data_IF_304193358231
#
_entry.id   IF_304193358231
#
_cell.length_a   1.000
_cell.length_b   1.000
_cell.length_c   1.000
_cell.angle_alpha   90.00
_cell.angle_beta   90.00
_cell.angle_gamma   90.00
#
_symmetry.space_group_name_H-M   'P 1'
#
loop_
_entity.id
_entity.type
_entity.pdbx_description
1 polymer ?
#
# COMPACT_ATOMS: atom_id res chain seq x y z
N UNK A 1 9.77 8.44 -5.00
CA UNK A 1 9.74 8.33 -6.79
C UNK A 1 9.60 9.38 -7.24
N UNK A 2 8.23 10.50 -6.77
CA UNK A 2 7.51 11.33 -7.74
C UNK A 2 8.98 12.50 -8.00
N UNK A 3 9.37 12.56 -7.10
CA UNK A 3 10.17 13.60 -7.19
C UNK A 3 11.16 13.70 -7.88
N UNK A 4 11.85 12.75 -7.81
CA UNK A 4 13.12 12.01 -8.45
C UNK A 4 12.77 12.52 -9.76
N UNK A 5 11.87 11.57 -10.37
CA UNK A 5 11.10 11.31 -11.90
C UNK A 5 10.55 13.06 -12.16
N UNK A 6 9.98 13.83 -11.50
CA UNK A 6 9.77 15.42 -12.05
C UNK A 6 10.98 15.87 -11.96
N UNK A 7 11.73 15.83 -11.50
CA UNK A 7 13.22 16.43 -11.29
C UNK A 7 14.13 16.33 -12.52
N UNK A 8 14.02 14.59 -12.94
CA UNK A 8 14.63 14.26 -14.04
C UNK A 8 13.78 14.91 -15.48
N UNK A 9 12.45 15.02 -15.77
CA UNK A 9 11.96 15.67 -16.79
C UNK A 9 11.92 17.43 -16.55
N UNK A 10 12.20 17.99 -15.40
CA UNK A 10 12.58 19.42 -15.58
C UNK A 10 11.25 19.73 -14.85
N UNK A 11 10.25 19.11 -14.09
CA UNK A 11 9.37 19.71 -13.57
C UNK A 11 9.20 20.49 -12.29
N UNK A 12 8.59 21.31 -11.61
CA UNK A 12 8.48 21.70 -9.74
C UNK A 12 7.21 20.70 -9.43
N UNK A 13 7.42 20.05 -8.79
CA UNK A 13 6.73 19.13 -7.68
C UNK A 13 6.36 20.21 -6.56
N UNK A 14 4.50 20.40 -5.83
CA UNK A 14 4.16 20.78 -4.80
C UNK A 14 3.66 20.23 -4.47
N UNK A 15 3.61 19.48 -2.78
CA UNK A 15 3.40 18.47 -2.03
C UNK A 15 2.53 19.15 -1.24
N UNK A 16 1.13 18.99 -1.26
CA UNK A 16 -0.02 19.57 -0.33
C UNK A 16 -0.74 18.57 0.59
N UNK A 17 -0.37 18.66 1.88
CA UNK A 17 -0.75 17.24 2.71
C UNK A 17 -2.11 17.24 2.90
N UNK A 18 -2.74 16.25 2.50
CA UNK A 18 -4.47 16.38 3.14
C UNK A 18 -5.30 16.07 5.04
N UNK A 19 -3.63 15.78 5.30
CA UNK A 19 -3.88 15.61 6.93
C UNK A 19 -4.29 14.21 7.00
N UNK A 20 -4.77 13.41 6.48
CA UNK A 20 -5.45 12.11 6.80
C UNK A 20 -7.16 12.34 6.48
N UNK A 21 -7.64 13.24 6.44
CA UNK A 21 -9.41 13.75 6.58
C UNK A 21 -9.94 14.31 5.31
N UNK A 22 -10.69 13.80 5.35
CA UNK A 22 -12.03 15.10 4.39
C UNK A 22 -12.09 15.84 3.83
N UNK A 23 -11.90 17.02 5.04
CA UNK A 23 -11.73 18.20 5.47
C UNK A 23 -10.55 18.50 4.52
N UNK A 24 -9.65 18.03 5.14
CA UNK A 24 -7.88 18.92 4.67
C UNK A 24 -8.05 18.18 3.76
N UNK A 25 -8.17 16.63 3.00
CA UNK A 25 -7.94 16.41 1.36
C UNK A 25 -8.71 17.29 0.82
N UNK A 26 -10.19 17.66 0.78
CA UNK A 26 -10.75 18.80 0.38
C UNK A 26 -9.88 20.18 0.06
N UNK A 27 -9.88 20.76 0.98
CA UNK A 27 -8.78 22.28 1.20
C UNK A 27 -7.60 21.77 0.48
N UNK A 28 -6.55 20.68 0.24
CA UNK A 28 -5.46 20.59 -0.22
C UNK A 28 -5.83 20.55 -2.07
N UNK A 29 -7.24 20.01 -2.30
CA UNK A 29 -7.75 20.04 -3.97
C UNK A 29 -7.98 21.35 -3.84
N UNK A 30 -8.49 21.69 -3.13
CA UNK A 30 -8.88 22.81 -3.86
C UNK A 30 -7.63 24.42 -3.65
N UNK A 31 -6.71 23.92 -3.04
CA UNK A 31 -5.25 24.77 -3.12
C UNK A 31 -4.73 24.57 -4.11
N UNK A 32 -4.37 23.06 -4.83
CA UNK A 32 -3.81 22.68 -6.08
C UNK A 32 -4.25 23.28 -7.16
N UNK A 33 -5.91 23.13 -7.08
CA UNK A 33 -6.72 24.22 -8.18
C UNK A 33 -6.56 25.88 -8.46
N UNK A 34 -6.15 26.36 -7.21
CA UNK A 34 -5.86 27.97 -7.71
C UNK A 34 -4.43 27.82 -7.57
N UNK A 35 -3.64 26.98 -7.70
CA UNK A 35 -2.11 26.97 -8.28
C UNK A 35 -2.62 26.97 -9.84
N UNK A 36 -3.32 26.25 -10.38
CA UNK A 36 -3.66 26.05 -11.64
C UNK A 36 -2.23 25.14 -11.97
N UNK A 37 -1.93 23.79 -12.09
CA UNK A 37 -0.87 23.69 -12.14
C UNK A 37 -1.10 23.12 -13.49
N UNK A 38 -0.06 22.73 -13.96
CA UNK A 38 0.19 21.43 -15.41
C UNK A 38 -1.08 20.43 -15.15
N UNK A 39 -1.00 19.55 -14.22
CA UNK A 39 -1.34 18.57 -13.70
C UNK A 39 -1.36 18.08 -12.10
N UNK A 40 -1.78 16.96 -12.03
CA UNK A 40 -2.43 16.82 -10.26
C UNK A 40 -2.07 15.50 -10.41
N UNK A 41 -1.42 15.02 -8.91
CA UNK A 41 -1.24 13.71 -8.80
C UNK A 41 -2.23 13.45 -7.60
N UNK A 42 -2.95 12.54 -7.13
CA UNK A 42 -3.72 12.50 -5.77
C UNK A 42 -3.10 10.88 -6.02
N UNK A 43 -3.15 10.86 -4.19
CA UNK A 43 -2.19 10.32 -3.22
C UNK A 43 -3.36 9.86 -1.99
N UNK A 44 -3.46 8.31 -1.54
CA UNK A 44 -3.34 8.00 -0.36
C UNK A 44 -5.33 7.78 0.11
N UNK A 45 -5.83 8.34 -1.02
CA UNK A 45 -7.37 8.48 -0.85
C UNK A 45 -8.08 8.22 -1.82
N UNK A 46 -9.79 7.57 -1.56
CA UNK A 46 -10.33 6.42 -2.54
C UNK A 46 -11.17 8.26 -3.59
N UNK A 47 -10.66 8.56 -4.77
CA UNK A 47 -11.24 9.30 -5.80
C UNK A 47 -12.56 9.24 -5.78
N UNK A 48 -13.25 8.57 -5.35
CA UNK A 48 -14.49 7.92 -5.91
C UNK A 48 -15.76 8.18 -4.25
N UNK A 49 -15.16 8.54 -3.12
CA UNK A 49 -15.39 8.74 -1.95
C UNK A 49 -15.22 10.48 -1.98
N UNK A 50 -14.17 11.29 -2.34
CA UNK A 50 -13.50 12.10 -2.95
C UNK A 50 -14.39 12.85 -3.83
N UNK A 51 -15.07 12.35 -4.95
CA UNK A 51 -15.39 12.81 -6.57
C UNK A 51 -16.01 14.12 -6.41
N UNK A 52 -17.19 14.41 -5.24
CA UNK A 52 -17.06 16.27 -5.10
C UNK A 52 -16.34 17.21 -4.79
N UNK A 53 -15.00 16.39 -4.34
CA UNK A 53 -13.84 17.85 -4.38
C UNK A 53 -13.08 17.78 -5.22
N UNK A 54 -13.10 16.82 -5.88
CA UNK A 54 -12.55 16.16 -7.32
C UNK A 54 -13.36 16.68 -8.60
N UNK A 55 -15.01 17.11 -8.55
CA UNK A 55 -15.34 17.36 -9.55
C UNK A 55 -14.64 19.17 -10.35
N UNK A 56 -14.12 19.66 -9.16
CA UNK A 56 -13.45 21.00 -10.02
C UNK A 56 -11.97 21.01 -10.52
N UNK A 57 -11.44 19.63 -10.44
CA UNK A 57 -10.19 19.54 -11.39
C UNK A 57 -10.69 18.75 -12.47
N UNK A 58 -11.83 17.55 -12.51
CA UNK A 58 -11.92 17.31 -14.01
C UNK A 58 -13.04 18.94 -14.76
N UNK A 59 -13.69 19.54 -14.01
CA UNK A 59 -14.07 20.54 -15.09
C UNK A 59 -13.05 21.90 -15.19
N UNK A 60 -11.94 21.68 -14.40
CA UNK A 60 -10.89 22.55 -15.15
C UNK A 60 -9.85 22.10 -16.44
N UNK A 61 -10.37 20.98 -16.71
CA UNK A 61 -9.54 20.20 -17.97
C UNK A 61 -7.99 20.02 -17.37
N UNK A 62 -7.43 19.88 -15.96
CA UNK A 62 -6.13 19.50 -15.56
C UNK A 62 -6.16 18.29 -15.24
N UNK A 63 -5.26 17.43 -16.06
CA UNK A 63 -4.78 16.28 -16.06
C UNK A 63 -4.45 15.69 -14.90
N UNK A 64 -5.36 14.89 -14.67
CA UNK A 64 -5.09 14.03 -13.20
C UNK A 64 -4.66 12.59 -13.36
N UNK A 65 -3.30 11.95 -12.49
CA UNK A 65 -3.35 10.31 -12.23
C UNK A 65 -3.38 10.49 -10.86
N UNK A 66 -3.61 8.92 -10.46
CA UNK A 66 -3.85 8.78 -9.19
C UNK A 66 -2.74 7.80 -9.08
N UNK A 67 -2.17 7.41 -7.59
CA UNK A 67 -1.72 6.36 -6.73
C UNK A 67 -2.95 5.52 -5.91
N UNK A 68 -3.45 4.10 -5.61
CA UNK A 68 -4.18 3.68 -4.88
C UNK A 68 -5.66 4.31 -4.69
N UNK A 69 -5.90 5.24 -5.51
CA UNK A 69 -6.97 5.75 -5.29
C UNK A 69 -8.53 5.76 -5.86
N UNK A 70 -8.65 4.58 -6.07
CA UNK A 70 -10.00 4.06 -6.43
C UNK A 70 -10.11 2.25 -6.67
N UNK A 71 -10.87 1.70 -6.89
CA UNK A 71 -11.26 0.23 -7.40
C UNK A 71 -10.80 -0.21 -8.94
N UNK A 72 -10.49 0.52 -10.09
CA UNK A 72 -9.95 -0.20 -11.09
C UNK A 72 -8.38 0.78 -10.94
N UNK A 73 -7.17 -0.29 -11.34
CA UNK A 73 -6.45 -0.05 -11.81
C UNK A 73 -5.53 -0.15 -13.17
N UNK A 74 -4.97 0.97 -13.37
CA UNK A 74 -4.04 1.48 -15.10
C UNK A 74 -4.81 2.46 -15.40
N UNK A 75 -5.59 2.57 -16.82
CA UNK A 75 -5.81 3.34 -17.48
C UNK A 75 -7.75 3.77 -17.39
N UNK A 76 -7.97 5.09 -17.99
CA UNK A 76 -9.74 5.33 -17.38
C UNK A 76 -10.04 4.72 -16.04
N UNK A 77 -9.61 5.07 -15.11
CA UNK A 77 -9.96 4.61 -13.35
C UNK A 77 -11.07 6.19 -13.55
N UNK A 78 -11.92 5.54 -12.72
CA UNK A 78 -13.23 6.87 -12.27
C UNK A 78 -12.90 8.02 -11.42
N UNK A 79 -13.65 8.64 -11.50
CA UNK A 79 -13.77 10.46 -11.18
C UNK A 79 -12.39 10.76 -12.46
N UNK A 80 -12.51 10.78 -13.45
CA UNK A 80 -11.68 11.88 -14.09
C UNK A 80 -10.18 11.23 -14.53
N UNK A 81 -9.62 10.27 -13.98
CA UNK A 81 -8.06 9.54 -13.25
C UNK A 81 -7.61 9.29 -14.52
N UNK A 82 -6.98 10.33 -15.62
CA UNK A 82 -6.13 9.33 -16.55
C UNK A 82 -5.64 7.86 -16.56
N UNK A 83 -4.62 7.81 -15.23
CA UNK A 83 -4.66 6.32 -14.83
C UNK A 83 -4.19 6.53 -13.56
N UNK A 84 -4.36 5.16 -12.79
CA UNK A 84 -4.67 4.96 -11.38
C UNK A 84 -3.43 3.48 -11.40
N UNK A 85 -1.96 4.15 -10.71
CA UNK A 85 -0.68 3.42 -10.82
C UNK A 85 -0.77 2.43 -9.41
N UNK A 86 -0.81 1.51 -9.47
CA UNK A 86 -1.21 0.60 -8.24
C UNK A 86 -0.10 -1.31 -8.71
N UNK A 87 0.23 -1.55 -7.79
CA UNK A 87 -0.16 -3.00 -8.14
C UNK A 87 -1.66 -3.67 -7.77
N UNK A 88 -1.60 -4.82 -8.52
CA UNK A 88 -2.94 -5.50 -8.30
C UNK A 88 -3.02 -5.99 -6.89
N UNK A 89 -3.82 -5.39 -6.57
CA UNK A 89 -4.51 -5.28 -5.34
C UNK A 89 -4.54 -7.34 -4.68
N UNK A 90 -5.26 -8.01 -5.36
CA UNK A 90 -5.72 -9.37 -5.24
C UNK A 90 -4.43 -10.28 -5.68
N UNK A 91 -3.14 -10.08 -6.00
CA UNK A 91 -1.96 -10.83 -6.57
C UNK A 91 -1.07 -10.31 -4.95
N UNK A 92 -1.34 -8.95 -4.64
CA UNK A 92 -0.61 -8.67 -3.39
C UNK A 92 -1.22 -9.29 -2.05
N UNK A 93 -2.55 -9.83 -2.19
CA UNK A 93 -3.27 -10.15 -0.71
C UNK A 93 -3.36 -12.08 -1.30
N UNK A 94 -2.99 -12.34 -2.38
CA UNK A 94 -2.74 -13.85 -2.90
C UNK A 94 -1.43 -14.34 -2.02
N UNK A 95 0.00 -13.48 -2.59
CA UNK A 95 1.37 -13.65 -2.27
C UNK A 95 1.29 -13.43 -0.67
N UNK A 96 0.83 -12.65 -0.19
CA UNK A 96 0.75 -13.10 1.25
C UNK A 96 -0.16 -14.28 2.36
N UNK A 97 -1.26 -14.45 1.44
CA UNK A 97 -2.29 -15.40 2.01
C UNK A 97 -1.64 -16.55 2.15
N UNK A 98 -0.91 -16.89 0.75
CA UNK A 98 -0.12 -18.03 0.68
C UNK A 98 1.15 -18.28 0.89
N UNK A 99 2.27 -17.27 1.53
CA UNK A 99 2.89 -16.92 2.68
C UNK A 99 2.77 -17.61 4.04
N UNK A 100 1.24 -17.49 4.59
CA UNK A 100 1.23 -17.70 5.71
C UNK A 100 0.60 -19.21 5.86
N UNK A 101 0.11 -20.00 4.25
CA UNK A 101 -0.25 -21.03 4.32
C UNK A 101 1.05 -22.13 4.06
N UNK A 102 2.18 -21.81 3.56
CA UNK A 102 3.70 -22.36 3.35
C UNK A 102 3.92 -22.25 4.53
N UNK A 103 4.25 -21.41 5.81
CA UNK A 103 4.38 -21.02 7.04
C UNK A 103 3.60 -22.19 7.67
N UNK A 104 2.61 -22.30 8.18
CA UNK A 104 1.70 -22.91 8.86
C UNK A 104 0.90 -23.92 8.44
N UNK A 105 0.70 -23.87 7.16
CA UNK A 105 -0.07 -25.24 6.77
C UNK A 105 -1.14 -25.07 6.56
N UNK A 106 -2.23 -25.65 6.82
CA UNK A 106 -3.79 -25.69 6.63
C UNK A 106 -4.17 -25.74 8.14
N UNK A 107 -3.49 -25.83 9.32
CA UNK A 107 -4.35 -25.60 10.84
C UNK A 107 -3.84 -24.04 11.13
N UNK A 108 -3.61 -23.42 10.71
CA UNK A 108 -3.97 -21.70 10.58
C UNK A 108 -4.74 -21.08 11.06
N UNK A 109 -3.99 -20.36 12.23
CA UNK A 109 -5.87 -19.31 12.65
C UNK A 109 -5.00 -18.06 12.29
N UNK A 110 -6.08 -17.50 11.34
CA UNK A 110 -5.71 -16.15 11.03
C UNK A 110 -6.12 -14.76 11.59
N UNK A 111 -5.81 -13.60 12.04
CA UNK A 111 -6.68 -12.75 12.24
C UNK A 111 -6.12 -11.74 11.28
N UNK A 112 -7.07 -10.78 10.88
CA UNK A 112 -6.66 -9.89 9.30
C UNK A 112 -7.18 -8.94 9.77
N UNK A 113 -6.24 -7.69 9.10
CA UNK A 113 -6.82 -6.24 9.60
C UNK A 113 -7.01 -5.52 8.37
N UNK A 114 -7.83 -5.00 8.37
CA UNK A 114 -8.52 -3.99 7.48
C UNK A 114 -9.01 -2.54 7.99
N UNK A 115 -9.33 -1.66 7.04
CA UNK A 115 -10.01 -0.50 7.00
C UNK A 115 -10.92 -0.14 5.84
N UNK A 116 -11.95 -0.26 6.27
CA UNK A 116 -13.40 -0.31 5.19
C UNK A 116 -13.88 1.32 4.79
N UNK A 117 -12.81 2.19 5.03
CA UNK A 117 -12.68 3.45 4.28
C UNK A 117 -12.25 3.51 2.84
N UNK A 118 -11.18 2.31 3.08
CA UNK A 118 -11.04 2.24 1.72
C UNK A 118 -11.57 0.89 0.89
N UNK A 119 -11.68 1.22 -0.35
CA UNK A 119 -12.18 -0.19 -1.46
C UNK A 119 -11.21 -1.02 -1.45
N UNK A 120 -10.00 -0.64 -1.68
CA UNK A 120 -8.17 -1.12 -1.69
C UNK A 120 -8.22 -1.74 -1.04
N UNK A 121 -8.41 -1.32 0.28
CA UNK A 121 -8.51 -2.43 1.82
C UNK A 121 -9.09 -3.54 1.89
N UNK A 122 -10.59 -2.92 1.59
CA UNK A 122 -12.15 -4.13 1.64
C UNK A 122 -11.37 -5.40 0.72
N UNK A 123 -10.68 -4.97 -0.74
CA UNK A 123 -10.62 -5.73 -2.06
C UNK A 123 -9.32 -6.72 -1.20
N UNK A 124 -8.13 -5.99 -0.83
CA UNK A 124 -7.26 -6.68 0.19
C UNK A 124 -7.58 -8.13 1.28
N UNK A 125 -8.26 -7.20 1.94
CA UNK A 125 -8.36 -8.41 2.59
C UNK A 125 -9.93 -9.47 2.88
N UNK A 126 -10.79 -9.42 1.84
CA UNK A 126 -10.87 -9.61 1.32
C UNK A 126 -10.95 -11.13 0.74
N UNK A 127 -9.68 -10.91 -0.31
CA UNK A 127 -8.70 -11.54 -0.99
C UNK A 127 -8.34 -12.47 -0.11
N UNK A 128 -7.47 -12.10 1.26
CA UNK A 128 -6.26 -12.61 2.15
C UNK A 128 -7.44 -13.91 2.85
N UNK A 129 -8.77 -13.46 3.35
CA UNK A 129 -9.59 -14.01 3.87
C UNK A 129 -10.00 -14.90 2.45
N UNK A 130 -10.43 -14.79 1.36
CA UNK A 130 -10.95 -16.03 0.55
C UNK A 130 -9.69 -17.33 0.22
N UNK A 131 -8.16 -16.82 0.26
CA UNK A 131 -7.60 -17.64 -0.14
C UNK A 131 -7.14 -18.81 1.19
N UNK A 132 -7.23 -17.67 2.20
CA UNK A 132 -6.81 -18.84 3.33
C UNK A 132 -8.15 -19.56 4.03
N UNK A 133 -9.26 -19.55 3.70
CA UNK A 133 -10.57 -20.33 4.00
C UNK A 133 -10.89 -21.37 2.40
N UNK A 134 -10.16 -20.92 1.30
CA UNK A 134 -10.17 -21.70 0.06
C UNK A 134 -9.19 -23.06 0.58
N UNK A 135 -8.44 -22.49 0.99
CA UNK A 135 -6.86 -23.63 1.01
C UNK A 135 -7.16 -24.57 2.35
N UNK A 136 -8.35 -24.56 3.54
CA UNK A 136 -8.90 -24.53 5.01
C UNK A 136 -8.00 -24.35 6.28
N UNK A 137 -7.42 -22.90 5.98
CA UNK A 137 -6.92 -22.16 7.28
C UNK A 137 -8.36 -21.57 7.97
N UNK A 138 -8.73 -21.29 9.21
CA UNK A 138 -9.41 -20.63 9.74
C UNK A 138 -9.46 -18.87 9.94
N UNK A 139 -9.62 -18.10 9.23
CA UNK A 139 -9.91 -16.98 9.83
C UNK A 139 -10.40 -16.51 11.43
N UNK A 140 -10.14 -16.69 12.27
CA UNK A 140 -10.65 -16.58 13.62
C UNK A 140 -11.20 -14.97 13.73
N UNK A 141 -10.45 -13.55 13.12
CA UNK A 141 -11.13 -12.51 13.01
C UNK A 141 -11.08 -11.51 12.25
N UNK A 142 -11.83 -11.16 11.37
CA UNK A 142 -11.66 -10.23 10.68
C UNK A 142 -11.51 -8.55 11.02
N UNK A 143 -11.26 -7.98 11.49
CA UNK A 143 -11.45 -6.83 12.21
C UNK A 143 -10.62 -5.63 11.61
N UNK A 144 -11.93 -4.53 11.32
CA UNK A 144 -11.65 -3.62 10.98
C UNK A 144 -10.91 -2.29 11.96
N UNK A 145 -10.01 -1.49 11.52
CA UNK A 145 -9.51 -0.88 12.27
C UNK A 145 -9.02 0.34 11.35
N UNK A 146 -9.57 1.96 11.43
CA UNK A 146 -8.42 2.62 10.51
C UNK A 146 -7.38 2.70 10.55
N UNK A 147 -6.42 3.12 9.20
CA UNK A 147 -5.27 3.33 9.47
C UNK A 147 -4.98 4.18 9.77
N UNK A 148 -5.79 5.45 10.29
CA UNK A 148 -5.74 6.58 11.01
C UNK A 148 -5.61 6.17 12.56
N UNK A 149 -6.20 5.30 13.30
CA UNK A 149 -6.35 4.88 14.52
C UNK A 149 -5.88 3.95 15.00
N UNK A 150 -4.29 3.15 14.38
CA UNK A 150 -3.54 2.01 14.72
C UNK A 150 -2.77 2.45 15.53
N UNK A 151 -2.26 3.70 15.79
CA UNK A 151 -1.53 3.80 17.19
C UNK A 151 -2.27 4.03 18.15
N UNK A 152 -3.55 4.32 18.40
CA UNK A 152 -4.06 3.97 19.78
C UNK A 152 -4.97 2.77 19.84
N UNK A 153 -5.20 2.33 19.08
CA UNK A 153 -5.72 0.97 19.02
C UNK A 153 -5.43 -0.65 18.55
N UNK A 154 -4.38 -0.96 18.17
CA UNK A 154 -3.86 -1.95 17.66
C UNK A 154 -2.68 -2.48 19.26
N UNK A 155 -1.98 -1.67 20.06
CA UNK A 155 -2.19 -2.04 21.53
C UNK A 155 -2.91 -3.20 21.89
N UNK A 156 -4.21 -2.61 22.42
CA UNK A 156 -5.16 -2.77 23.31
C UNK A 156 -5.91 -3.94 22.55
N UNK A 157 -6.28 -3.72 20.99
CA UNK A 157 -6.62 -5.02 20.21
C UNK A 157 -5.81 -6.30 20.22
N UNK A 158 -4.33 -6.19 20.23
CA UNK A 158 -3.56 -7.30 20.12
C UNK A 158 -3.76 -8.02 21.59
N UNK A 159 -3.80 -7.55 22.86
CA UNK A 159 -3.76 -7.31 24.00
C UNK A 159 -5.19 -8.47 24.16
N UNK A 160 -6.25 -8.49 23.56
CA UNK A 160 -7.57 -8.71 23.46
C UNK A 160 -7.66 -9.72 22.72
N UNK A 161 -7.43 -9.55 21.72
CA UNK A 161 -7.01 -11.20 20.40
C UNK A 161 -6.18 -12.19 21.02
N UNK A 162 -4.90 -12.03 21.51
CA UNK A 162 -3.78 -13.18 22.42
C UNK A 162 -5.36 -13.26 23.79
N UNK A 163 -5.77 -12.55 24.73
CA UNK A 163 -6.50 -13.09 25.48
C UNK A 163 -7.75 -14.12 25.19
N UNK A 164 -8.28 -14.12 23.96
CA UNK A 164 -9.17 -14.29 23.15
C UNK A 164 -9.22 -15.84 22.41
N UNK A 165 -8.08 -15.80 21.63
CA UNK A 165 -7.60 -16.76 20.98
C UNK A 165 -6.49 -17.47 21.36
N UNK A 166 -5.27 -17.32 22.45
CA UNK A 166 -4.49 -17.64 22.65
C UNK A 166 -3.61 -18.68 21.44
N UNK A 167 -2.93 -19.43 21.67
CA UNK A 167 -1.98 -20.27 21.22
C UNK A 167 -3.06 -20.95 19.60
N UNK A 168 -4.02 -20.31 19.38
CA UNK A 168 -5.10 -20.09 17.85
C UNK A 168 -4.97 -19.29 17.31
N UNK A 169 -4.35 -17.91 17.83
CA UNK A 169 -4.03 -16.93 16.86
C UNK A 169 -2.28 -17.51 16.36
N UNK A 170 -2.48 -18.05 14.87
CA UNK A 170 -1.03 -18.36 14.36
C UNK A 170 0.08 -17.20 13.64
N UNK A 171 -1.28 -16.54 13.12
CA UNK A 171 -0.59 -15.46 12.03
C UNK A 171 -1.58 -14.46 11.99
N UNK A 172 -1.06 -13.00 11.72
CA UNK A 172 -1.77 -12.07 11.58
C UNK A 172 -1.66 -11.73 9.94
N UNK A 173 -2.35 -11.15 9.27
CA UNK A 173 -2.26 -10.67 8.26
C UNK A 173 -3.02 -9.38 8.02
N UNK A 174 -2.57 -8.57 7.21
CA UNK A 174 -3.11 -6.92 7.19
C UNK A 174 -2.57 -6.24 5.74
N UNK A 175 -3.52 -4.93 5.55
CA UNK A 175 -3.58 -4.88 4.27
C UNK A 175 -2.10 -4.15 4.03
N UNK A 176 -1.51 -3.96 4.78
CA UNK A 176 -0.06 -3.06 4.99
C UNK A 176 0.29 -2.87 6.50
N UNK A 177 1.93 -2.67 6.30
CA UNK A 177 2.91 -2.65 7.05
C UNK A 177 2.51 -1.76 8.39
N UNK A 178 1.49 -1.04 8.49
CA UNK A 178 1.21 0.21 9.40
C UNK A 178 0.78 -0.25 10.70
N UNK A 179 -0.21 -1.87 10.78
CA UNK A 179 -0.83 -2.20 11.52
C UNK A 179 0.05 -3.12 12.60
N UNK A 180 1.81 -3.44 11.87
CA UNK A 180 2.36 -3.86 12.82
C UNK A 180 3.51 -3.08 13.21
N UNK A 181 3.34 -1.87 13.03
CA UNK A 181 4.16 -0.81 14.09
C UNK A 181 3.47 -0.94 15.58
N UNK A 182 2.73 -1.47 15.71
CA UNK A 182 1.91 -0.75 16.94
C UNK A 182 1.53 -2.42 17.70
N UNK A 183 1.58 -3.47 17.20
CA UNK A 183 1.08 -4.61 17.51
C UNK A 183 2.34 -5.46 18.61
N UNK A 184 4.11 -5.17 18.28
CA UNK A 184 5.18 -5.75 18.42
C UNK A 184 5.20 -5.31 20.06
N UNK A 185 5.18 -4.25 20.50
CA UNK A 185 4.54 -4.01 22.23
C UNK A 185 3.84 -4.78 22.74
N UNK A 186 2.58 -5.08 22.28
CA UNK A 186 1.71 -5.49 22.90
C UNK A 186 2.54 -7.54 23.20
N UNK A 187 2.90 -7.85 22.17
CA UNK A 187 3.06 -8.94 22.34
C UNK A 187 4.24 -9.40 22.87
N UNK A 188 5.43 -8.34 23.25
CA UNK A 188 6.22 -8.26 24.01
C UNK A 188 5.94 -8.21 25.51
N UNK A 189 5.00 -7.76 25.72
CA UNK A 189 4.20 -7.00 26.90
C UNK A 189 3.38 -8.50 27.69
N UNK A 190 2.87 -9.30 26.78
CA UNK A 190 2.48 -10.62 26.59
C UNK A 190 3.44 -11.83 27.38
N UNK A 191 4.76 -11.70 27.24
CA UNK A 191 5.68 -12.47 27.54
C UNK A 191 6.02 -13.12 25.97
N UNK A 192 5.75 -12.64 24.70
CA UNK A 192 5.56 -13.62 23.75
C UNK A 192 7.43 -13.33 23.14
N UNK A 193 8.10 -13.71 22.66
CA UNK A 193 9.31 -13.73 21.90
C UNK A 193 8.80 -13.62 20.47
N UNK A 194 9.38 -12.99 19.20
CA UNK A 194 8.97 -12.51 17.58
C UNK A 194 8.58 -13.73 17.29
N UNK A 195 9.57 -15.61 17.58
CA UNK A 195 8.88 -16.27 17.29
C UNK A 195 7.83 -17.69 18.09
N UNK A 196 7.14 -16.72 18.92
CA UNK A 196 6.40 -17.25 19.91
C UNK A 196 5.60 -16.71 19.54
N UNK A 197 4.85 -15.93 19.04
CA UNK A 197 3.51 -15.11 18.87
C UNK A 197 3.35 -15.25 17.29
N UNK A 198 1.99 -14.72 16.88
CA UNK A 198 1.10 -14.78 15.62
C UNK A 198 2.20 -13.88 14.50
N UNK A 199 2.56 -15.08 13.52
CA UNK A 199 3.62 -14.97 12.35
C UNK A 199 2.82 -13.53 11.58
N UNK A 200 3.44 -12.55 11.44
CA UNK A 200 2.43 -11.50 10.63
C UNK A 200 3.24 -11.35 9.83
N UNK A 201 2.12 -10.67 8.55
CA UNK A 201 2.63 -10.35 7.03
C UNK A 201 1.61 -9.67 6.32
N UNK A 202 2.48 -8.77 5.74
CA UNK A 202 1.61 -7.76 5.19
C UNK A 202 1.01 -7.86 3.67
N UNK A 203 -0.05 -7.42 3.17
CA UNK A 203 -0.63 -7.15 1.80
C UNK A 203 0.21 -5.89 1.09
N UNK A 204 1.30 -5.15 1.23
CA UNK A 204 1.73 -4.14 0.97
C UNK A 204 2.55 -3.02 2.64
N UNK A 205 2.66 -2.14 1.98
CA UNK A 205 3.70 -1.35 0.77
C UNK A 205 5.05 -1.38 0.74
N UNK A 206 5.42 -2.22 1.95
CA UNK A 206 6.95 -2.46 2.13
C UNK A 206 7.07 -1.51 2.54
N UNK A 207 7.24 -0.60 3.97
CA UNK A 207 7.63 0.35 4.50
C UNK A 207 9.25 0.13 4.86
N UNK A 208 9.78 1.38 5.10
CA UNK A 208 11.37 1.40 5.46
C UNK A 208 11.12 0.73 7.25
N UNK A 209 10.10 1.07 7.90
CA UNK A 209 9.57 0.35 9.34
C UNK A 209 9.57 -0.91 8.98
N UNK A 210 8.74 -1.85 7.94
CA UNK A 210 8.46 -3.30 7.78
C UNK A 210 10.15 -3.74 7.73
N UNK A 211 10.72 -3.39 6.75
CA UNK A 211 12.12 -3.99 6.28
C UNK A 211 13.00 -4.14 7.82
N UNK A 212 13.00 -2.90 8.63
CA UNK A 212 13.73 -2.91 9.58
C UNK A 212 13.49 -4.07 10.89
N UNK A 213 11.74 -3.90 10.94
CA UNK A 213 11.17 -5.15 11.80
C UNK A 213 11.94 -6.90 11.28
N UNK A 214 11.59 -7.23 9.94
CA UNK A 214 12.03 -8.19 9.22
C UNK A 214 13.32 -8.70 9.11
N UNK A 215 14.68 -7.65 8.83
CA UNK A 215 15.92 -7.65 9.40
C UNK A 215 16.15 -7.85 10.54
N UNK A 216 15.65 -7.15 11.49
CA UNK A 216 15.86 -7.32 12.70
C UNK A 216 15.56 -9.02 13.59
N UNK A 217 14.35 -9.83 13.15
CA UNK A 217 14.08 -10.79 13.65
C UNK A 217 13.00 -10.30 14.83
N UNK A 218 12.17 -9.07 14.20
CA UNK A 218 10.90 -8.61 15.06
C UNK A 218 9.94 -9.30 14.91
N UNK A 219 8.57 -8.63 15.36
CA UNK A 219 7.20 -9.43 15.16
C UNK A 219 6.64 -9.45 13.76
N UNK A 220 7.23 -8.41 12.70
CA UNK A 220 6.44 -8.79 11.44
C UNK A 220 7.75 -9.84 10.43
N UNK A 221 7.34 -10.62 9.87
CA UNK A 221 8.12 -11.97 9.27
C UNK A 221 8.37 -11.27 7.64
N UNK A 222 7.30 -11.10 7.11
CA UNK A 222 7.30 -10.73 5.54
C UNK A 222 6.42 -9.38 5.56
N UNK A 223 6.53 -8.60 3.97
CA UNK A 223 6.07 -7.53 3.71
C UNK A 223 5.41 -8.25 1.74
N UNK A 224 4.38 -7.87 1.74
CA UNK A 224 4.20 -8.22 0.14
C UNK A 224 4.62 -6.81 -0.68
N UNK A 225 5.76 -6.66 -0.74
CA UNK A 225 6.54 -4.87 -0.89
C UNK A 225 6.04 -4.37 -2.76
N UNK A 226 5.65 -3.12 -2.72
CA UNK A 226 5.67 -2.33 -3.83
C UNK A 226 6.40 -1.87 -4.69
N UNK A 227 7.34 -1.88 -5.49
CA UNK A 227 8.19 -0.87 -6.14
C UNK A 227 7.57 0.40 -6.21
N UNK A 228 7.66 1.02 -5.17
CA UNK A 228 7.34 2.47 -5.07
C UNK A 228 7.94 3.36 -5.65
N UNK A 229 9.45 3.55 -5.57
CA UNK A 229 9.85 4.52 -6.98
C UNK A 229 9.39 4.70 -7.76
N UNK A 230 9.35 3.39 -8.66
CA UNK A 230 9.12 3.06 -9.71
C UNK A 230 7.81 3.05 -10.38
N UNK A 231 6.69 3.49 -8.95
CA UNK A 231 5.58 3.57 -9.16
C UNK A 231 5.48 5.26 -9.64
N UNK A 232 6.07 5.82 -8.55
CA UNK A 232 6.42 7.09 -8.52
C UNK A 232 7.07 7.85 -10.32
N UNK A 233 7.47 7.04 -10.53
CA UNK A 233 8.23 7.48 -11.96
C UNK A 233 7.06 7.26 -13.03
N UNK A 234 6.40 6.12 -12.75
CA UNK A 234 5.25 5.72 -13.35
C UNK A 234 4.37 6.91 -13.38
N UNK A 235 4.08 7.09 -12.46
CA UNK A 235 2.98 8.63 -12.22
C UNK A 235 3.86 9.51 -12.96
N UNK A 236 4.59 9.91 -13.25
CA UNK A 236 5.16 11.53 -13.85
C UNK A 236 5.36 10.78 -15.28
N UNK A 237 5.11 9.69 -15.98
CA UNK A 237 4.95 9.41 -17.15
C UNK A 237 3.73 9.78 -18.05
N UNK A 238 2.71 8.42 -16.74
CA UNK A 238 0.96 8.72 -17.05
C UNK A 238 0.43 10.20 -17.19
N UNK A 239 0.88 11.19 -16.28
CA UNK A 239 0.50 12.57 -16.17
C UNK A 239 1.69 13.02 -17.45
N UNK A 240 3.19 12.75 -17.91
CA UNK A 240 3.11 13.80 -19.03
C UNK A 240 2.55 13.12 -20.15
N UNK A 241 1.84 11.51 -20.59
CA UNK A 241 1.49 11.14 -21.22
C UNK A 241 0.12 12.07 -21.18
N UNK A 242 -0.95 12.10 -20.57
CA UNK A 242 -2.31 12.99 -20.23
C UNK A 242 -1.60 14.41 -20.87
N UNK A 243 -0.77 15.17 -20.65
CA UNK A 243 -0.57 16.26 -20.82
C UNK A 243 -0.51 16.84 -22.15
N UNK A 244 0.74 15.11 -22.67
CA UNK A 244 0.73 15.84 -24.02
C UNK A 244 -0.72 15.20 -25.19
N UNK A 245 -1.66 14.53 -24.61
CA UNK A 245 -2.93 13.77 -25.31
C UNK A 245 -2.00 12.34 -26.19
N UNK A 246 -1.03 11.64 -24.97
CA UNK A 246 -1.04 10.38 -25.25
C UNK A 246 -1.87 9.62 -24.87
N UNK A 247 -1.92 7.89 -25.62
CA UNK A 247 -2.52 7.01 -24.65
C UNK A 247 -1.54 6.28 -23.22
N UNK A 248 -2.77 6.00 -22.28
CA UNK A 248 -2.39 5.07 -21.26
C UNK A 248 -1.18 4.27 -21.80
N UNK A 249 0.35 4.50 -20.71
CA UNK A 249 0.72 3.02 -20.34
C UNK A 249 0.05 1.73 -20.69
N UNK A 250 -0.80 1.51 -19.85
CA UNK A 250 -1.36 0.23 -19.38
C UNK A 250 -0.20 -0.43 -18.55
N UNK A 251 0.75 0.19 -18.34
CA UNK A 251 1.24 -0.95 -17.27
C UNK A 251 1.06 -1.03 -15.81
N UNK A 252 0.85 -2.28 -15.02
CA UNK A 252 1.12 -2.53 -13.93
C UNK A 252 2.75 -3.11 -13.47
N UNK A 253 2.61 -2.41 -12.13
CA UNK A 253 3.71 -3.35 -11.52
C UNK A 253 3.56 -4.34 -11.25
N UNK A 254 4.53 -5.29 -10.28
CA UNK A 254 4.41 -6.22 -10.17
C UNK A 254 5.11 -6.20 -8.67
N UNK A 255 4.35 -7.13 -7.47
CA UNK A 255 4.96 -6.85 -6.22
C UNK A 255 6.07 -7.67 -5.86
N UNK A 256 6.92 -7.45 -4.31
CA UNK A 256 7.31 -8.81 -3.91
C UNK A 256 7.45 -9.16 -2.72
N UNK A 257 7.44 -10.59 -2.77
CA UNK A 257 7.54 -11.26 -1.13
C UNK A 257 8.59 -10.62 -0.41
N UNK A 258 8.90 -10.04 0.48
CA UNK A 258 10.35 -9.38 1.27
C UNK A 258 10.37 -10.35 2.34
N UNK A 259 11.05 -11.39 2.64
CA UNK A 259 11.66 -12.12 3.91
C UNK A 259 13.20 -11.43 4.24
N UNK A 260 13.46 -12.44 5.66
CA UNK A 260 14.59 -11.61 5.87
C UNK A 260 15.91 -12.16 5.27
N UNK A 261 15.93 -13.65 4.69
CA UNK A 261 16.52 -14.16 3.47
C UNK A 261 16.60 -13.80 2.41
N UNK A 262 15.60 -12.64 2.01
CA UNK A 262 15.27 -11.50 0.64
C UNK A 262 16.09 -10.99 1.02
N UNK A 263 15.97 -9.77 2.13
CA UNK A 263 16.87 -8.42 2.82
C UNK A 263 18.42 -8.98 2.77
N UNK A 264 19.01 -10.21 3.11
CA UNK A 264 20.71 -10.22 3.13
C UNK A 264 20.80 -9.74 1.68
N UNK A 265 20.18 -10.27 0.91
CA UNK A 265 20.69 -10.03 -1.07
C UNK A 265 20.49 -8.64 -1.32
N UNK A 266 18.97 -7.97 -0.66
CA UNK A 266 19.17 -6.89 -0.96
C UNK A 266 20.23 -5.41 -0.19
N UNK A 267 21.35 -6.00 1.18
CA UNK A 267 22.17 -5.29 1.43
C UNK A 267 21.49 -4.70 2.65
N UNK A 268 21.78 -2.98 2.52
CA UNK A 268 21.40 -2.07 3.51
C UNK A 268 20.23 -1.17 2.92
N UNK A 269 19.57 -1.82 1.89
CA UNK A 269 18.30 -1.36 1.60
C UNK A 269 17.49 -1.27 2.13
N UNK A 270 16.06 -0.45 2.68
CA UNK A 270 15.07 -0.46 3.60
C UNK A 270 13.93 0.20 2.51
N UNK A 271 14.11 -0.41 1.01
CA UNK A 271 13.17 -0.16 -0.10
C UNK A 271 12.87 -1.04 -1.13
N UNK A 272 11.90 -1.96 -1.41
CA UNK A 272 12.06 -2.90 -2.35
C UNK A 272 12.11 -1.42 -3.37
N UNK A 273 13.46 -1.90 -4.34
CA UNK A 273 13.42 -0.80 -5.79
C UNK A 273 13.54 -2.30 -6.86
N UNK A 274 13.50 -2.88 -7.84
CA UNK A 274 13.34 -3.84 -9.04
C UNK A 274 14.91 -3.29 -9.57
N UNK A 275 15.27 -4.72 -9.74
CA UNK A 275 17.08 -4.31 -10.62
C UNK A 275 16.51 -4.56 -11.76
N UNK A 276 15.72 -2.89 -12.15
CA UNK A 276 15.57 -2.75 -13.38
C UNK A 276 16.02 -1.52 -14.29
N UNK A 277 16.31 -1.21 -15.44
CA UNK A 277 17.15 0.67 -15.63
C UNK A 277 16.05 1.08 -15.82
N UNK A 278 14.71 1.32 -15.35
CA UNK A 278 13.34 1.62 -15.58
C UNK A 278 13.93 3.30 -15.91
N UNK A 279 14.67 3.78 -14.44
CA UNK A 279 15.37 5.32 -14.92
C UNK A 279 15.58 5.61 -15.77
N UNK A 280 16.47 4.79 -16.54
CA UNK A 280 16.95 5.35 -17.62
C UNK A 280 16.08 4.93 -19.30
N UNK A 281 14.78 4.22 -18.23
CA UNK A 281 14.50 3.92 -19.85
C UNK A 281 13.48 5.11 -20.08
N UNK A 282 12.46 5.57 -18.88
CA UNK A 282 11.87 6.67 -18.35
C UNK A 282 12.40 7.82 -18.98
N UNK A 283 13.56 8.10 -18.86
CA UNK A 283 14.68 9.54 -19.42
C UNK A 283 14.64 9.20 -20.90
N UNK A 284 14.98 8.26 -21.33
CA UNK A 284 15.22 7.67 -23.06
C UNK A 284 12.86 8.31 -23.35
N UNK A 285 12.67 7.64 -22.76
CA UNK A 285 10.99 7.72 -23.10
C UNK A 285 10.45 9.35 -23.35
N UNK A 286 11.22 10.46 -22.53
CA UNK A 286 11.38 11.51 -22.09
C UNK A 286 12.06 12.00 -23.32
N UNK A 287 13.26 11.86 -23.80
CA UNK A 287 13.98 12.40 -24.45
C UNK A 287 15.22 12.80 -24.05
N UNK A 288 15.70 12.88 -22.84
CA UNK A 288 16.43 12.89 -21.71
C UNK A 288 18.13 12.37 -22.09
#
# INVERSE_FOLDING_TARGET
GVEEAAGAIGWEVRVLDGAGSIQGRTAAIGQALALQPAGIIINGFDAVEQQAALEGVVNSNIPMVAWHSGPKIGCDAPGGIFANVSTDAMTVSEVAAQWALDDGGTEIGVVIFTDSTYQIAIDKADRLKETVEAAGGTVLEYVDTPIADTSSRMGPLTTSLLQKYGDSWTHALAINDLYFDFMGPSLAAAGLAPDQGPQAGSAGDGSEAAFQRIRSGGYQTITVAEPLNLQGWQLVDELNRAIQGEACSGYITSPALVTQAGLEKLGDSNQFDPDSPYRDAYAKIWGK
#
